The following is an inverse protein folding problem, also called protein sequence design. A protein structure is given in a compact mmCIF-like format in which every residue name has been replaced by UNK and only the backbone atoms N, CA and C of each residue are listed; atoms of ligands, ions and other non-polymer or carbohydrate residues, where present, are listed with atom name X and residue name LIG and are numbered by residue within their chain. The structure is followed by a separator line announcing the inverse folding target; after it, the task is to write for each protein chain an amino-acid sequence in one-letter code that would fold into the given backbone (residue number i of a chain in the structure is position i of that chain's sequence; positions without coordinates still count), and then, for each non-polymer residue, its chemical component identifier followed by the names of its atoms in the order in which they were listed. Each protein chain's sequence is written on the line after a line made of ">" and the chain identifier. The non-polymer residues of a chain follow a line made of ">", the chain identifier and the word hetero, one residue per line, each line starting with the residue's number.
data_IF_907109319634
#
_entry.id   IF_907109319634
#
_cell.length_a   1.000
_cell.length_b   1.000
_cell.length_c   1.000
_cell.angle_alpha   90.00
_cell.angle_beta   90.00
_cell.angle_gamma   90.00
#
_symmetry.space_group_name_H-M   'P 1'
#
loop_
_entity.id
_entity.type
_entity.pdbx_description
1 polymer ?
#
# COMPACT_ATOMS: atom_id res chain seq x y z
N UNK A 1 24.04 -31.87 -6.02
CA UNK A 1 23.87 -32.86 -5.41
C UNK A 1 24.62 -34.04 -6.22
N UNK A 2 25.12 -34.97 -5.37
CA UNK A 2 25.47 -36.13 -6.17
C UNK A 2 24.82 -37.05 -6.39
N UNK A 3 24.44 -38.09 -7.31
CA UNK A 3 23.41 -39.00 -7.92
C UNK A 3 23.25 -39.90 -6.93
N UNK A 4 24.21 -39.93 -5.59
CA UNK A 4 23.72 -40.94 -4.99
C UNK A 4 23.28 -40.28 -3.42
N UNK A 5 23.03 -38.78 -3.54
CA UNK A 5 22.48 -37.61 -2.37
C UNK A 5 20.76 -38.09 -2.84
N UNK A 6 20.65 -37.36 -4.11
CA UNK A 6 19.33 -37.80 -4.75
C UNK A 6 18.69 -38.80 -4.65
N UNK A 7 19.09 -40.02 -4.53
CA UNK A 7 18.23 -41.30 -4.15
C UNK A 7 18.13 -41.66 -3.05
N UNK A 8 19.12 -41.15 -1.63
CA UNK A 8 19.13 -41.29 -0.81
C UNK A 8 18.04 -40.12 -0.49
N UNK A 9 17.75 -38.88 -0.64
CA UNK A 9 16.86 -38.48 -0.70
C UNK A 9 15.36 -38.48 -1.04
N UNK A 10 15.83 -38.99 -2.34
CA UNK A 10 14.17 -39.55 -3.12
C UNK A 10 13.36 -40.46 -1.90
N UNK A 11 14.42 -41.78 -1.32
CA UNK A 11 14.19 -43.01 -0.17
C UNK A 11 13.41 -42.19 0.88
N UNK A 12 13.99 -41.41 1.69
CA UNK A 12 13.25 -40.57 2.49
C UNK A 12 12.13 -39.98 2.68
N UNK A 13 12.17 -39.39 1.27
CA UNK A 13 11.32 -38.66 0.75
C UNK A 13 9.51 -39.22 0.47
N UNK A 14 9.67 -40.61 -0.04
CA UNK A 14 8.53 -41.10 -0.33
C UNK A 14 8.40 -42.10 1.44
N UNK A 15 9.57 -42.67 2.35
CA UNK A 15 8.89 -43.02 3.61
C UNK A 15 8.62 -42.65 4.47
N UNK A 16 9.01 -41.25 4.63
CA UNK A 16 8.23 -39.94 5.41
C UNK A 16 7.04 -38.50 5.35
N UNK A 17 7.22 -38.63 4.31
CA UNK A 17 6.84 -37.11 3.89
C UNK A 17 5.17 -37.49 4.15
N UNK A 18 4.52 -38.61 4.11
CA UNK A 18 3.07 -38.94 4.55
C UNK A 18 3.51 -38.62 6.04
N UNK A 19 4.10 -39.09 6.95
CA UNK A 19 4.27 -38.90 8.25
C UNK A 19 4.27 -37.24 8.38
N UNK A 20 5.19 -36.93 7.80
CA UNK A 20 5.33 -34.83 8.09
C UNK A 20 4.23 -34.06 7.98
N UNK A 21 3.55 -34.78 6.50
CA UNK A 21 1.85 -33.87 6.26
C UNK A 21 1.07 -34.43 7.91
N UNK A 22 1.18 -35.92 7.92
CA UNK A 22 0.04 -36.04 9.22
C UNK A 22 0.46 -35.41 10.00
N UNK A 23 1.58 -35.28 10.93
CA UNK A 23 2.33 -34.88 11.92
C UNK A 23 1.69 -33.48 11.89
N UNK A 24 2.02 -32.39 11.11
CA UNK A 24 1.63 -31.20 11.00
C UNK A 24 0.06 -31.01 10.89
N UNK A 25 -0.75 -31.70 10.11
CA UNK A 25 -2.39 -31.59 10.59
C UNK A 25 -3.03 -32.15 11.47
N UNK A 26 -2.45 -32.71 12.57
CA UNK A 26 -2.60 -33.80 13.10
C UNK A 26 -2.37 -32.71 14.61
N UNK A 27 -1.27 -32.19 14.50
CA UNK A 27 -0.35 -31.27 15.84
C UNK A 27 -0.68 -30.02 15.79
N UNK A 28 -0.80 -29.31 14.48
CA UNK A 28 -1.05 -27.88 14.03
C UNK A 28 -2.69 -27.47 13.59
N UNK A 29 -3.42 -27.98 13.73
CA UNK A 29 -4.94 -28.11 12.93
C UNK A 29 -5.17 -26.89 12.93
N UNK A 30 -4.55 -25.34 13.26
CA UNK A 30 -4.60 -23.87 13.13
C UNK A 30 -4.01 -23.97 12.04
N UNK A 31 -3.07 -24.71 11.23
CA UNK A 31 -2.45 -24.25 9.69
C UNK A 31 -3.46 -24.67 8.95
N UNK A 32 -3.69 -23.67 7.86
CA UNK A 32 -4.02 -24.50 6.60
C UNK A 32 -3.78 -25.12 5.71
N UNK A 33 -4.30 -26.02 5.00
CA UNK A 33 -3.48 -27.22 4.09
C UNK A 33 -2.71 -26.46 3.31
N UNK A 34 -2.53 -25.45 2.86
CA UNK A 34 -1.98 -24.94 2.32
C UNK A 34 -0.37 -24.51 2.99
N UNK A 35 -0.53 -23.21 4.15
CA UNK A 35 0.58 -23.41 4.63
C UNK A 35 1.26 -24.42 5.47
N UNK A 36 0.20 -25.85 5.40
CA UNK A 36 1.43 -27.24 6.50
C UNK A 36 1.62 -27.83 4.78
N UNK A 37 1.60 -27.65 3.65
CA UNK A 37 2.41 -27.70 2.35
C UNK A 37 3.52 -27.32 2.44
N UNK A 38 3.42 -26.14 2.65
CA UNK A 38 4.63 -25.28 2.21
C UNK A 38 5.40 -25.33 3.23
N UNK A 39 5.11 -25.81 4.76
CA UNK A 39 6.21 -25.79 5.79
C UNK A 39 6.82 -26.75 5.59
N UNK A 40 5.86 -28.37 5.01
CA UNK A 40 6.46 -29.64 4.45
C UNK A 40 7.41 -29.44 3.47
N UNK A 41 7.14 -28.51 2.30
CA UNK A 41 8.55 -28.31 1.76
C UNK A 41 9.00 -27.37 2.17
N UNK A 42 9.53 -26.94 2.94
CA UNK A 42 10.94 -26.20 3.74
C UNK A 42 11.24 -26.89 4.66
N UNK A 43 10.25 -27.74 5.06
CA UNK A 43 11.34 -29.16 6.00
C UNK A 43 12.34 -30.10 4.87
N UNK A 44 11.69 -30.30 3.83
CA UNK A 44 12.34 -30.76 2.84
C UNK A 44 13.35 -30.72 2.20
N UNK A 45 13.46 -29.39 1.85
CA UNK A 45 14.43 -27.95 1.53
C UNK A 45 15.63 -28.19 2.87
N UNK A 46 15.51 -28.32 3.86
CA UNK A 46 16.61 -28.08 4.51
C UNK A 46 16.68 -29.83 4.91
N UNK A 47 16.23 -31.19 4.79
CA UNK A 47 16.93 -32.16 4.63
C UNK A 47 17.93 -32.46 3.18
N UNK A 48 17.41 -31.64 2.24
CA UNK A 48 17.76 -31.99 1.08
C UNK A 48 19.68 -30.85 1.28
N UNK A 49 19.66 -29.86 2.08
CA UNK A 49 20.48 -28.89 2.55
C UNK A 49 21.72 -29.84 3.84
N UNK A 50 20.95 -30.40 4.28
CA UNK A 50 21.51 -31.80 5.52
C UNK A 50 21.58 -32.78 4.99
N UNK A 51 21.52 -33.12 3.65
CA UNK A 51 21.93 -34.42 3.49
C UNK A 51 23.17 -35.29 3.65
N UNK A 52 24.35 -34.80 3.87
CA UNK A 52 25.41 -35.12 4.30
C UNK A 52 25.49 -35.69 5.58
N UNK A 53 24.33 -35.00 6.77
CA UNK A 53 24.56 -35.33 8.09
C UNK A 53 23.47 -36.55 8.12
N UNK A 54 22.13 -36.32 7.14
CA UNK A 54 21.17 -36.82 7.28
C UNK A 54 21.83 -38.68 6.86
N UNK A 55 22.76 -38.85 5.80
CA UNK A 55 23.03 -40.41 5.61
C UNK A 55 23.89 -40.84 6.48
N UNK A 56 24.49 -40.56 7.28
CA UNK A 56 25.18 -40.77 8.79
C UNK A 56 24.33 -41.17 10.02
N UNK A 57 22.68 -40.92 9.90
CA UNK A 57 21.41 -40.93 10.51
C UNK A 57 21.14 -42.58 10.15
N UNK A 58 20.53 -42.90 11.33
CA UNK A 58 19.88 -44.36 11.00
C UNK A 58 18.04 -43.98 10.69
N UNK A 59 16.99 -44.12 10.16
CA UNK A 59 16.27 -44.10 10.11
C UNK A 59 15.29 -43.37 10.67
N UNK A 60 15.12 -44.35 11.76
CA UNK A 60 14.53 -43.52 13.17
C UNK A 60 15.31 -42.01 13.37
N UNK A 61 16.28 -42.14 13.65
CA UNK A 61 17.06 -40.96 13.45
C UNK A 61 16.45 -39.21 12.67
N UNK A 62 16.58 -39.79 11.58
CA UNK A 62 16.08 -39.32 10.20
C UNK A 62 14.50 -38.86 10.17
N UNK A 63 13.97 -39.78 10.69
CA UNK A 63 12.23 -39.30 10.83
C UNK A 63 11.97 -38.56 12.13
N UNK A 64 12.94 -38.80 13.40
CA UNK A 64 12.84 -38.56 14.41
C UNK A 64 13.37 -36.46 14.38
N UNK A 65 14.13 -36.42 13.19
CA UNK A 65 14.72 -35.08 12.94
C UNK A 65 13.82 -34.16 11.87
N UNK A 66 13.49 -35.10 11.30
CA UNK A 66 12.19 -34.64 10.36
C UNK A 66 11.10 -33.50 11.16
N UNK A 67 10.46 -34.27 12.01
CA UNK A 67 9.49 -34.24 12.87
C UNK A 67 9.70 -33.01 13.65
N UNK A 68 11.17 -33.14 14.18
CA UNK A 68 11.80 -31.58 15.16
C UNK A 68 11.61 -30.54 14.36
N UNK A 69 12.64 -30.70 13.20
CA UNK A 69 11.91 -29.59 12.33
C UNK A 69 10.87 -29.14 11.45
N UNK A 70 9.97 -30.08 11.30
CA UNK A 70 8.54 -29.92 11.14
C UNK A 70 8.00 -29.16 12.21
N UNK A 71 7.91 -29.68 13.67
CA UNK A 71 7.82 -28.36 14.90
C UNK A 71 8.21 -27.13 15.06
N UNK A 72 9.44 -27.27 14.79
CA UNK A 72 9.91 -25.59 14.69
C UNK A 72 9.82 -24.85 14.08
N UNK A 73 9.77 -25.14 12.37
CA UNK A 73 8.98 -24.27 11.14
C UNK A 73 7.44 -24.01 11.78
N UNK A 74 6.70 -24.66 12.42
CA UNK A 74 5.52 -24.95 12.35
C UNK A 74 5.47 -23.79 13.70
N UNK A 75 5.66 -23.67 14.49
CA UNK A 75 5.93 -23.27 15.55
C UNK A 75 6.43 -21.85 15.27
N UNK A 76 7.46 -21.59 14.51
CA UNK A 76 8.23 -20.00 13.88
C UNK A 76 6.91 -19.62 12.87
N UNK A 77 6.12 -20.06 11.74
CA UNK A 77 5.26 -19.99 10.88
C UNK A 77 4.29 -19.72 12.36
N UNK A 78 3.54 -20.13 12.72
CA UNK A 78 2.69 -19.46 14.04
C UNK A 78 2.75 -18.32 14.58
N UNK A 79 4.45 -18.18 14.69
CA UNK A 79 4.67 -16.82 15.68
C UNK A 79 4.77 -15.81 14.62
N UNK A 80 5.40 -15.73 13.80
CA UNK A 80 5.17 -15.23 12.52
C UNK A 80 4.17 -14.39 11.40
N UNK A 81 2.68 -15.70 11.95
CA UNK A 81 1.71 -14.97 11.32
C UNK A 81 0.75 -14.39 12.60
N UNK A 82 0.99 -14.50 13.77
CA UNK A 82 0.58 -14.22 15.33
C UNK A 82 0.65 -12.77 14.95
N UNK A 83 2.64 -12.09 14.74
CA UNK A 83 2.51 -11.02 14.07
C UNK A 83 2.00 -10.19 13.52
N UNK A 84 2.11 -10.91 11.82
CA UNK A 84 1.44 -10.62 10.66
C UNK A 84 0.24 -10.06 10.77
N UNK A 85 -0.71 -11.11 11.93
CA UNK A 85 -2.34 -10.92 12.25
C UNK A 85 -2.67 -9.70 13.17
N UNK A 86 -1.52 -9.42 13.65
CA UNK A 86 -1.26 -8.24 15.06
C UNK A 86 -1.32 -6.87 14.29
N UNK A 87 -0.16 -6.68 13.04
CA UNK A 87 -0.17 -5.79 12.35
C UNK A 87 -1.15 -5.25 11.50
N UNK A 88 -1.55 -6.81 10.91
CA UNK A 88 -3.08 -6.47 10.10
C UNK A 88 -4.14 -5.66 10.84
N UNK A 89 -3.98 -6.09 11.55
CA UNK A 89 -5.22 -5.65 13.14
C UNK A 89 -4.99 -3.85 13.59
N UNK A 90 -3.72 -3.69 13.41
CA UNK A 90 -3.16 -2.21 14.08
C UNK A 90 -3.56 -1.47 12.37
N UNK A 91 -3.28 -2.12 11.08
CA UNK A 91 -3.73 -1.35 9.88
C UNK A 91 -4.98 -1.38 9.51
N UNK A 92 -5.69 -2.21 9.60
CA UNK A 92 -7.50 -2.29 9.82
C UNK A 92 -8.06 -0.60 10.54
N UNK A 93 -7.15 -0.14 11.62
CA UNK A 93 -7.48 0.40 12.85
C UNK A 93 -7.24 1.98 11.81
N UNK A 94 -6.12 2.10 10.72
CA UNK A 94 -6.07 3.10 10.13
C UNK A 94 -6.27 3.04 8.45
N UNK A 95 -6.74 2.51 8.26
CA UNK A 95 -7.63 1.75 7.17
C UNK A 95 -8.65 2.93 7.06
N UNK A 96 -9.72 3.42 8.27
CA UNK A 96 -10.32 4.63 7.61
C UNK A 96 -9.69 6.13 7.31
N UNK A 97 -8.73 5.62 8.26
CA UNK A 97 -7.76 6.92 8.29
C UNK A 97 -6.73 7.61 7.44
N UNK A 98 -6.61 6.62 6.48
CA UNK A 98 -5.98 6.28 5.25
C UNK A 98 -7.09 6.45 3.75
N UNK A 99 -8.25 5.94 4.46
CA UNK A 99 -9.18 5.97 3.21
C UNK A 99 -10.52 7.19 3.62
N UNK A 100 -9.89 8.16 4.25
CA UNK A 100 -10.67 8.99 4.36
C UNK A 100 -9.68 9.79 3.50
N UNK A 101 -10.34 10.44 1.99
CA UNK A 101 -10.35 11.17 1.21
C UNK A 101 -10.40 12.32 1.99
N UNK A 102 -9.39 13.07 2.48
CA UNK A 102 -9.63 14.50 3.18
C UNK A 102 -9.84 15.06 1.89
N UNK A 103 -11.01 15.76 2.01
CA UNK A 103 -11.65 16.30 0.85
C UNK A 103 -11.00 17.84 1.59
N UNK A 104 -10.40 18.62 0.84
CA UNK A 104 -10.22 19.75 1.10
C UNK A 104 -12.05 20.60 1.06
N UNK A 105 -12.09 21.37 2.11
CA UNK A 105 -13.44 21.54 1.96
C UNK A 105 -13.44 22.89 0.44
N UNK A 106 -14.40 22.91 -0.07
CA UNK A 106 -14.45 23.49 -1.39
C UNK A 106 -13.88 25.25 -1.24
N UNK A 107 -13.96 25.80 -0.09
CA UNK A 107 -13.84 26.96 0.41
C UNK A 107 -11.91 27.35 0.02
N UNK A 108 -11.30 26.49 0.40
CA UNK A 108 -10.08 26.26 0.69
C UNK A 108 -9.38 25.84 -0.59
N UNK A 109 -9.96 25.21 -1.21
CA UNK A 109 -9.87 25.02 -2.87
C UNK A 109 -9.89 26.10 -3.66
N UNK A 110 -11.17 27.35 -3.93
CA UNK A 110 -11.70 28.09 -4.24
C UNK A 110 -10.61 29.07 -3.92
N UNK A 111 -10.38 29.58 -2.33
CA UNK A 111 -9.04 30.69 -1.98
C UNK A 111 -7.74 30.07 -2.78
N UNK A 112 -7.14 28.90 -2.60
CA UNK A 112 -5.68 28.69 -3.24
C UNK A 112 -5.90 29.39 -4.59
N UNK A 113 -7.07 28.39 -5.77
CA UNK A 113 -7.19 29.36 -7.14
C UNK A 113 -7.33 30.25 -7.33
N UNK A 114 -7.73 31.51 -6.35
CA UNK A 114 -7.81 32.75 -6.22
C UNK A 114 -6.79 32.97 -6.19
N UNK A 115 -5.86 32.62 -5.33
CA UNK A 115 -4.81 33.30 -4.77
C UNK A 115 -3.30 33.07 -5.80
N UNK A 116 -3.05 32.14 -6.48
CA UNK A 116 -2.56 32.28 -7.85
C UNK A 116 -3.11 32.50 -8.39
N UNK A 117 -4.20 32.70 -9.44
CA UNK A 117 -5.19 34.18 -10.38
C UNK A 117 -4.30 35.12 -10.04
N UNK A 118 -4.72 35.92 -8.73
CA UNK A 118 -4.61 36.95 -8.14
C UNK A 118 -2.44 37.12 -8.22
N UNK A 119 -2.13 36.55 -7.78
CA UNK A 119 -0.81 36.48 -8.47
C UNK A 119 0.03 36.79 -9.69
N UNK A 120 -0.80 36.06 -10.79
CA UNK A 120 -0.20 36.58 -12.19
C UNK A 120 -0.79 37.82 -12.59
N UNK A 121 -1.47 38.83 -11.32
CA UNK A 121 -1.94 40.04 -11.92
C UNK A 121 -0.60 41.01 -11.77
N UNK A 122 -0.87 42.21 -12.89
CA UNK A 122 0.37 43.32 -12.46
C UNK A 122 -0.07 43.91 -11.33
N UNK A 123 1.02 44.27 -11.02
CA UNK A 123 0.76 45.45 -10.08
C UNK A 123 -0.44 46.64 -9.66
N UNK A 124 -0.15 47.27 -11.11
CA UNK A 124 -1.31 48.52 -11.59
C UNK A 124 -2.83 47.37 -11.54
N UNK A 125 -2.78 46.16 -12.02
CA UNK A 125 -4.32 45.37 -12.29
C UNK A 125 -4.64 45.03 -10.77
N UNK A 126 -4.06 44.40 -9.79
CA UNK A 126 -4.12 43.93 -8.13
C UNK A 126 -4.77 45.47 -7.44
N UNK A 127 -3.61 46.80 -7.75
CA UNK A 127 -4.76 47.91 -7.24
C UNK A 127 -6.07 48.45 -7.77
N UNK A 128 -6.07 47.83 -9.21
CA UNK A 128 -7.34 48.55 -9.88
C UNK A 128 -8.66 47.17 -9.41
N UNK A 129 -8.13 46.06 -9.23
CA UNK A 129 -8.92 44.74 -8.71
C UNK A 129 -9.51 45.30 -7.24
N UNK A 130 -8.69 45.64 -6.37
CA UNK A 130 -9.33 45.38 -5.10
C UNK A 130 -9.74 46.91 -4.69
N UNK A 131 -9.22 47.93 -5.62
CA UNK A 131 -10.27 49.25 -5.34
C UNK A 131 -11.81 49.21 -6.08
N UNK A 132 -11.88 48.59 -7.48
CA UNK A 132 -12.76 48.35 -7.66
C UNK A 132 -13.84 46.89 -7.65
N UNK A 133 -13.27 45.99 -7.37
CA UNK A 133 -14.15 44.85 -7.06
C UNK A 133 -14.05 44.40 -5.47
N UNK A 134 -13.34 44.58 -4.57
CA UNK A 134 -13.53 45.04 -2.92
C UNK A 134 -13.50 46.51 -2.38
N UNK A 135 -13.83 47.27 -2.76
CA UNK A 135 -13.61 48.18 -2.02
C UNK A 135 -15.48 49.27 -2.63
N UNK A 136 -15.56 49.63 -1.09
CA UNK A 136 -17.16 50.59 -1.57
C UNK A 136 -17.37 50.83 -2.77
N UNK A 137 -19.25 50.58 -3.14
CA UNK A 137 -19.34 51.23 -4.44
C UNK A 137 -19.04 52.47 -4.75
N UNK A 138 -18.48 53.10 -5.34
CA UNK A 138 -18.77 54.42 -5.57
C UNK A 138 -19.86 54.81 -6.34
N UNK A 139 -20.50 56.03 -6.03
CA UNK A 139 -21.63 55.98 -6.59
C UNK A 139 -21.40 57.35 -7.94
N UNK A 140 -19.81 57.30 -8.61
CA UNK A 140 -19.20 58.52 -9.49
C UNK A 140 -19.62 58.15 -10.76
N UNK A 141 -19.97 59.15 -11.33
CA UNK A 141 -20.53 59.07 -13.26
C UNK A 141 -19.30 58.15 -13.75
N UNK A 142 -19.19 56.95 -14.80
CA UNK A 142 -18.36 56.45 -15.25
C UNK A 142 -17.84 56.83 -15.94
N UNK A 143 -16.58 57.04 -16.47
CA UNK A 143 -15.21 57.25 -16.89
C UNK A 143 -14.96 55.87 -17.68
N UNK A 144 -15.27 56.20 -19.71
CA UNK A 144 -15.42 55.20 -19.78
C UNK A 144 -13.94 54.84 -20.37
N UNK A 145 -12.41 55.23 -20.04
CA UNK A 145 -11.23 54.21 -19.76
C UNK A 145 -11.42 53.44 -18.66
N UNK A 146 -12.24 53.80 -17.31
CA UNK A 146 -12.43 52.82 -16.53
C UNK A 146 -12.91 51.83 -16.96
N UNK A 147 -14.44 52.03 -17.54
CA UNK A 147 -14.99 50.74 -18.11
C UNK A 147 -14.65 50.30 -19.09
N UNK A 148 -13.68 50.33 -19.95
CA UNK A 148 -12.67 49.81 -20.51
C UNK A 148 -12.19 48.48 -19.78
N UNK A 149 -11.34 49.54 -18.87
CA UNK A 149 -9.92 48.69 -17.85
C UNK A 149 -10.81 47.64 -17.41
N UNK A 150 -11.94 47.84 -16.78
CA UNK A 150 -12.89 46.84 -15.65
C UNK A 150 -13.22 45.54 -16.40
N UNK A 151 -13.81 45.93 -18.15
CA UNK A 151 -14.50 44.78 -18.75
C UNK A 151 -12.84 43.83 -19.01
N UNK A 152 -11.76 44.73 -19.50
CA UNK A 152 -10.65 43.52 -19.60
C UNK A 152 -9.97 43.15 -18.63
N UNK A 153 -10.15 43.75 -17.32
CA UNK A 153 -9.70 42.85 -15.76
C UNK A 153 -10.41 41.70 -15.92
N UNK A 154 -11.82 41.84 -16.37
CA UNK A 154 -13.17 40.83 -15.70
C UNK A 154 -12.74 39.85 -16.64
N UNK A 155 -12.69 40.06 -17.79
CA UNK A 155 -12.00 39.17 -19.04
C UNK A 155 -10.96 38.15 -19.26
N UNK A 156 -9.87 38.63 -18.07
CA UNK A 156 -8.81 38.07 -17.78
C UNK A 156 -8.42 37.00 -16.92
N UNK A 157 -9.55 37.66 -15.55
CA UNK A 157 -10.15 36.78 -14.27
C UNK A 157 -10.71 35.70 -15.08
N UNK A 158 -11.66 35.90 -16.17
CA UNK A 158 -12.85 34.90 -16.42
C UNK A 158 -12.05 33.92 -17.27
N UNK A 159 -11.23 34.13 -18.40
CA UNK A 159 -10.54 32.83 -18.68
C UNK A 159 -9.32 32.16 -17.92
N UNK A 160 -9.04 32.82 -16.99
CA UNK A 160 -7.89 32.38 -15.83
C UNK A 160 -8.44 30.99 -14.89
N UNK A 161 -9.90 31.71 -14.39
CA UNK A 161 -10.86 30.61 -14.26
C UNK A 161 -11.19 29.38 -14.68
N UNK A 162 -11.57 30.02 -16.21
CA UNK A 162 -12.02 28.83 -16.94
C UNK A 162 -10.59 27.90 -17.59
N UNK A 163 -9.41 28.42 -17.38
CA UNK A 163 -7.91 27.76 -17.56
C UNK A 163 -7.88 27.02 -16.13
N UNK A 164 -8.33 27.16 -15.12
CA UNK A 164 -7.97 26.69 -13.84
C UNK A 164 -8.97 25.71 -13.39
N UNK A 165 -10.34 26.04 -13.82
CA UNK A 165 -11.35 24.85 -13.82
C UNK A 165 -11.12 23.40 -14.76
N UNK A 166 -10.49 23.94 -15.73
CA UNK A 166 -9.79 22.48 -16.46
C UNK A 166 -9.33 21.83 -15.94
N UNK A 167 -9.54 21.54 -14.66
CA UNK A 167 -9.29 19.94 -13.66
C UNK A 167 -10.08 18.74 -14.70
N UNK A 168 -9.37 17.61 -15.20
CA UNK A 168 -10.49 16.05 -15.74
C UNK A 168 -10.40 15.21 -14.97
N UNK A 169 -11.59 15.23 -13.88
CA UNK A 169 -12.31 14.71 -13.27
C UNK A 169 -13.25 14.59 -13.19
N UNK A 170 -13.91 14.96 -14.01
CA UNK A 170 -15.76 14.78 -14.47
C UNK A 170 -16.12 14.01 -15.42
N UNK A 171 -15.53 12.49 -15.40
CA UNK A 171 -16.70 11.27 -15.63
C UNK A 171 -16.73 10.28 -14.71
N UNK A 172 -17.69 10.18 -14.33
CA UNK A 172 -18.34 9.25 -14.24
C UNK A 172 -19.66 8.81 -14.08
#
# INVERSE_FOLDING_TARGET
>A
MKKQDEEFYREIYILYDKDVKAFLRHYFPGIGEEDARDIAQEVWEQFGLDIAAAQKRTDRENRSWLLTVARNKAIDWIRSNARRYRRETELDVYEPLLSSKVYLPDDILEKMIAEDILRELSKEEKIFFRDEFCGPKSDKLQDNAKTCKKYRLRRKLERKMDEADFYPGSEW
#
